data_IF_501174961884
#
_entry.id   IF_501174961884
#
_cell.length_a   1.000
_cell.length_b   1.000
_cell.length_c   1.000
_cell.angle_alpha   90.00
_cell.angle_beta   90.00
_cell.angle_gamma   90.00
#
_symmetry.space_group_name_H-M   'P 1'
#
loop_
_entity.id
_entity.type
_entity.pdbx_description
1 polymer ?
#
# COMPACT_ATOMS: atom_id res chain seq x y z
N UNK A 1 -13.48 22.07 -23.86
CA UNK A 1 -13.60 22.49 -22.96
C UNK A 1 -13.19 20.67 -22.62
N UNK A 2 -11.88 20.96 -21.98
CA UNK A 2 -11.44 19.46 -21.45
C UNK A 2 -11.50 19.33 -20.24
N UNK A 3 -12.43 18.41 -19.76
CA UNK A 3 -12.78 17.80 -18.48
C UNK A 3 -11.72 16.68 -17.67
N UNK A 4 -10.89 17.62 -17.15
CA UNK A 4 -9.74 17.32 -16.85
C UNK A 4 -10.53 16.09 -16.32
N UNK A 5 -9.95 14.88 -16.23
CA UNK A 5 -10.09 13.48 -15.66
C UNK A 5 -9.53 13.69 -13.99
N UNK A 6 -10.45 13.82 -13.39
CA UNK A 6 -10.55 14.12 -11.96
C UNK A 6 -9.42 12.41 -11.30
N UNK A 7 -8.57 12.92 -11.07
CA UNK A 7 -7.31 12.00 -10.30
C UNK A 7 -8.32 10.95 -9.26
N UNK A 8 -8.25 10.00 -8.84
CA UNK A 8 -8.53 9.03 -7.89
C UNK A 8 -7.93 8.83 -7.12
N UNK A 9 -7.95 9.31 -5.68
CA UNK A 9 -7.20 9.51 -4.70
C UNK A 9 -7.79 8.03 -3.78
N UNK A 10 -6.82 8.03 -3.21
CA UNK A 10 -6.44 6.45 -1.92
C UNK A 10 -6.83 7.26 -0.44
N UNK A 11 -7.71 7.21 0.30
CA UNK A 11 -7.50 6.58 1.91
C UNK A 11 -6.46 5.83 2.72
N UNK A 12 -5.32 5.91 2.73
CA UNK A 12 -5.09 4.61 3.97
C UNK A 12 -3.93 5.23 4.94
N UNK A 13 -3.78 4.37 6.05
CA UNK A 13 -2.44 4.84 7.05
C UNK A 13 -1.66 3.84 7.22
N UNK A 14 -0.40 4.52 7.46
CA UNK A 14 0.35 3.84 7.69
C UNK A 14 0.79 2.55 8.62
N UNK A 15 0.64 1.80 9.01
CA UNK A 15 0.78 0.84 10.17
C UNK A 15 2.30 0.43 10.58
N UNK A 16 3.32 0.46 9.52
CA UNK A 16 4.53 -0.01 9.74
C UNK A 16 5.84 0.80 8.82
N UNK A 17 6.62 1.64 9.65
CA UNK A 17 7.63 2.48 8.58
C UNK A 17 8.51 1.18 9.16
N UNK A 18 9.47 0.95 7.84
CA UNK A 18 11.01 -0.15 8.36
C UNK A 18 11.72 0.00 7.29
N UNK A 19 12.95 0.00 7.59
CA UNK A 19 13.87 -0.12 6.71
C UNK A 19 13.86 -0.98 4.94
N UNK A 20 13.07 -1.83 5.44
CA UNK A 20 12.93 -2.74 4.37
C UNK A 20 11.63 -2.43 3.64
N UNK A 21 10.69 -2.57 4.24
CA UNK A 21 9.04 -2.05 3.67
C UNK A 21 8.45 -0.92 4.66
N UNK A 22 7.44 -0.46 3.89
CA UNK A 22 6.14 0.32 4.83
C UNK A 22 4.72 -0.34 4.50
N UNK A 23 4.36 -0.72 4.98
CA UNK A 23 3.09 -1.32 5.62
C UNK A 23 1.57 -0.37 5.52
N UNK A 24 0.98 -0.07 4.73
CA UNK A 24 -0.19 0.36 4.81
C UNK A 24 -1.51 -0.50 4.80
N UNK A 25 -2.55 0.57 5.37
CA UNK A 25 -3.60 -0.21 5.30
C UNK A 25 -4.52 0.69 4.56
N UNK A 26 -5.85 0.33 3.77
CA UNK A 26 -6.97 1.02 3.59
C UNK A 26 -7.77 1.18 4.16
N UNK A 27 -7.95 2.70 4.30
CA UNK A 27 -9.18 2.93 5.15
C UNK A 27 -10.52 2.66 4.82
N UNK A 28 -11.10 1.99 3.57
CA UNK A 28 -12.15 1.72 3.35
C UNK A 28 -13.05 3.00 3.40
N UNK A 29 -12.37 4.41 3.36
CA UNK A 29 -13.28 5.59 3.35
C UNK A 29 -13.67 5.82 2.17
N UNK A 30 -15.36 6.10 1.92
CA UNK A 30 -16.18 6.18 1.15
C UNK A 30 -15.88 7.28 0.46
N UNK A 31 -15.40 8.08 0.09
CA UNK A 31 -15.07 9.65 0.20
C UNK A 31 -13.99 9.16 -1.05
N UNK A 32 -12.91 8.32 -0.93
CA UNK A 32 -11.54 7.79 -1.65
C UNK A 32 -11.76 6.73 -2.49
N UNK A 33 -11.29 6.11 -3.07
CA UNK A 33 -11.07 5.24 -3.72
C UNK A 33 -10.51 4.21 -3.13
N UNK A 34 -9.83 2.53 -2.92
CA UNK A 34 -9.58 1.92 -2.16
C UNK A 34 -8.23 1.91 -2.98
N UNK A 35 -7.18 1.80 -2.35
CA UNK A 35 -5.60 1.30 -2.53
C UNK A 35 -5.54 0.75 -3.65
N UNK A 36 -5.91 -0.34 -4.27
CA UNK A 36 -6.05 -1.37 -5.58
C UNK A 36 -6.67 -0.04 -6.43
N UNK A 37 -7.43 0.68 -6.42
CA UNK A 37 -8.45 1.26 -7.78
C UNK A 37 -7.49 2.79 -7.68
N UNK A 38 -6.59 3.36 -6.82
CA UNK A 38 -5.89 4.38 -6.87
C UNK A 38 -4.46 3.86 -6.16
N UNK A 39 -4.03 2.98 -7.14
CA UNK A 39 -1.85 2.50 -6.42
C UNK A 39 -1.25 3.54 -6.67
N UNK A 40 -1.55 4.27 -8.55
CA UNK A 40 -0.61 4.89 -8.96
C UNK A 40 -0.48 6.21 -8.28
N UNK A 41 -1.89 6.75 -7.55
CA UNK A 41 -1.48 7.73 -6.90
C UNK A 41 -1.09 7.57 -5.24
N UNK A 42 -1.38 6.42 -4.80
CA UNK A 42 -0.84 5.87 -3.10
C UNK A 42 0.50 5.55 -3.71
N UNK A 43 1.16 4.88 -4.38
CA UNK A 43 2.51 5.36 -4.26
C UNK A 43 3.08 6.73 -4.81
N UNK A 44 3.13 7.18 -5.60
CA UNK A 44 3.34 8.46 -5.39
C UNK A 44 2.97 9.37 -4.67
N UNK A 45 2.51 9.20 -3.56
CA UNK A 45 1.87 9.85 -2.52
C UNK A 45 2.71 9.55 -1.15
N UNK A 46 3.14 8.00 -1.35
CA UNK A 46 3.88 7.53 -0.64
C UNK A 46 5.50 7.88 -0.88
N UNK A 47 5.98 8.26 -1.79
CA UNK A 47 7.01 8.50 -2.97
C UNK A 47 7.65 10.12 -2.49
N UNK A 48 6.70 10.92 -1.70
CA UNK A 48 6.59 12.27 -1.10
C UNK A 48 6.47 12.67 0.10
N UNK A 49 6.67 11.26 0.91
CA UNK A 49 6.79 11.33 2.22
C UNK A 49 7.76 10.48 2.49
N UNK A 50 8.51 9.80 1.98
CA UNK A 50 9.22 8.58 2.07
C UNK A 50 10.19 7.58 1.06
N UNK A 51 11.29 7.86 1.75
CA UNK A 51 12.69 7.44 0.22
C UNK A 51 12.03 5.83 -0.15
N UNK A 52 11.67 5.95 -1.10
CA UNK A 52 11.07 4.12 -1.30
C UNK A 52 11.88 3.82 -1.99
N UNK A 53 13.43 4.11 -2.43
CA UNK A 53 14.26 3.45 -3.11
C UNK A 53 14.52 2.08 -2.73
N UNK A 54 14.86 1.49 -1.80
CA UNK A 54 15.03 0.11 -1.75
C UNK A 54 14.11 -0.19 -0.39
N UNK A 55 12.90 0.02 -0.27
CA UNK A 55 11.56 -0.25 0.51
C UNK A 55 10.77 -0.51 -0.62
N UNK A 56 10.34 -1.93 0.12
CA UNK A 56 8.83 -2.44 -0.65
C UNK A 56 7.68 -1.52 0.35
N UNK A 57 6.46 -1.06 -1.14
CA UNK A 57 5.01 -1.36 0.19
C UNK A 57 3.99 -2.54 0.11
N UNK A 58 4.21 -2.85 1.02
CA UNK A 58 2.84 -3.36 1.20
C UNK A 58 1.50 -3.03 1.77
N UNK A 59 0.51 -2.92 1.24
CA UNK A 59 -0.91 -2.70 2.09
C UNK A 59 -1.88 -4.25 2.21
N UNK A 60 -2.92 -3.65 3.36
CA UNK A 60 -3.75 -4.56 3.75
C UNK A 60 -4.96 -4.00 3.34
N UNK A 61 -5.78 -5.02 2.54
CA UNK A 61 -6.62 -3.97 1.58
C UNK A 61 -8.15 -4.77 2.81
N UNK A 62 -9.36 -3.87 2.25
CA UNK A 62 -10.93 -4.33 3.82
C UNK A 62 -10.83 -5.58 3.49
N UNK A 63 -10.63 -6.57 3.15
CA UNK A 63 -10.93 -7.55 3.18
C UNK A 63 -9.91 -8.60 4.42
N UNK A 64 -8.53 -7.49 4.75
CA UNK A 64 -7.34 -8.01 5.59
C UNK A 64 -6.30 -8.52 4.99
N UNK A 65 -6.46 -8.49 3.65
CA UNK A 65 -5.59 -9.40 3.10
C UNK A 65 -4.33 -8.13 2.88
N UNK A 66 -2.96 -9.25 3.07
CA UNK A 66 -1.68 -8.83 2.82
C UNK A 66 -1.36 -8.27 0.79
N UNK A 67 -1.23 -7.69 0.02
CA UNK A 67 -0.93 -7.52 -1.30
C UNK A 67 0.71 -6.74 -1.29
N UNK A 68 1.46 -6.38 -2.18
CA UNK A 68 1.97 -5.52 -2.45
C UNK A 68 2.05 -4.68 -3.83
N UNK A 69 2.20 -3.35 -3.44
CA UNK A 69 2.22 -2.58 -4.72
C UNK A 69 3.80 -2.10 -4.87
N UNK A 70 4.55 -2.97 -6.08
CA UNK A 70 5.56 -2.85 -6.84
C UNK A 70 5.43 -1.32 -7.43
N UNK A 71 6.71 -0.80 -7.08
CA UNK A 71 7.33 0.45 -7.54
C UNK A 71 8.17 0.34 -8.24
N UNK A 72 8.77 1.48 -9.18
CA UNK A 72 10.12 1.50 -9.41
C UNK A 72 10.60 3.54 -9.27
N UNK A 73 11.40 3.75 -9.19
CA UNK A 73 11.36 5.64 -8.91
C UNK A 73 10.39 6.05 -8.03
N UNK A 74 9.49 5.55 -7.30
CA UNK A 74 8.60 6.06 -6.74
C UNK A 74 7.12 5.91 -7.91
N UNK A 75 7.01 5.82 -8.69
CA UNK A 75 5.97 5.14 -9.66
C UNK A 75 5.57 3.58 -9.87
N UNK A 76 3.91 3.65 -9.98
CA UNK A 76 3.42 2.44 -9.86
C UNK A 76 3.75 1.05 -10.89
N UNK A 77 4.29 -0.17 -11.01
CA UNK A 77 4.53 -0.88 -11.54
C UNK A 77 3.56 -2.17 -11.93
N UNK A 78 2.64 -2.88 -10.91
CA UNK A 78 1.73 -3.54 -10.36
C UNK A 78 1.71 -3.97 -9.20
N UNK A 79 0.64 -5.20 -9.14
CA UNK A 79 0.40 -5.62 -7.90
C UNK A 79 1.43 -7.35 -8.24
N UNK A 80 1.74 -7.19 -6.53
CA UNK A 80 2.01 -8.81 -6.60
C UNK A 80 1.15 -9.99 -5.41
N UNK A 81 0.39 -10.70 -5.78
CA UNK A 81 -0.06 -11.28 -4.87
C UNK A 81 1.12 -12.07 -3.42
N UNK A 82 1.01 -11.57 -2.21
CA UNK A 82 2.04 -12.30 -1.42
C UNK A 82 1.16 -13.68 -1.08
N UNK A 83 2.11 -14.95 -0.87
CA UNK A 83 1.99 -16.32 -0.80
C UNK A 83 1.08 -16.44 0.67
N UNK A 84 0.89 -17.44 0.98
CA UNK A 84 -0.06 -17.66 2.53
C UNK A 84 1.43 -17.85 3.70
N UNK A 85 2.46 -18.00 3.35
CA UNK A 85 3.28 -17.93 4.08
C UNK A 85 3.55 -16.38 4.85
N UNK A 86 3.30 -15.61 3.69
CA UNK A 86 3.91 -13.99 3.93
C UNK A 86 3.08 -13.65 4.61
N UNK A 87 1.38 -13.70 3.87
CA UNK A 87 0.00 -13.35 4.89
C UNK A 87 -0.04 -13.95 6.30
N UNK A 88 0.83 -14.92 6.75
CA UNK A 88 1.10 -15.37 7.88
C UNK A 88 1.71 -14.86 8.81
N UNK A 89 3.03 -14.32 8.40
CA UNK A 89 3.90 -13.63 8.57
C UNK A 89 3.69 -11.98 8.82
N UNK A 90 2.57 -11.38 8.25
CA UNK A 90 2.19 -10.21 8.19
C UNK A 90 1.09 -10.17 9.22
N UNK A 91 0.51 -11.30 9.88
CA UNK A 91 -1.11 -11.06 10.22
C UNK A 91 0.27 -11.48 11.86
N UNK A 92 1.14 -12.68 12.27
CA UNK A 92 1.42 -12.85 13.40
C UNK A 92 2.37 -11.19 13.75
N UNK A 93 2.78 -10.70 12.86
CA UNK A 93 3.76 -9.52 13.05
C UNK A 93 3.17 -8.51 13.96
N UNK A 94 2.05 -8.05 12.95
CA UNK A 94 0.75 -7.20 13.77
C UNK A 94 0.39 -7.76 14.85
N UNK A 95 -0.37 -9.22 14.99
CA UNK A 95 -0.66 -9.45 16.30
C UNK A 95 0.29 -9.14 17.49
N UNK A 96 1.64 -8.96 17.49
CA UNK A 96 2.72 -8.78 18.51
C UNK A 96 3.27 -10.67 18.74
N UNK A 97 2.82 -11.52 18.27
CA UNK A 97 3.15 -13.04 18.40
C UNK A 97 4.60 -13.49 17.11
N UNK A 98 5.29 -12.55 16.98
CA UNK A 98 6.55 -13.13 17.23
C UNK A 98 7.23 -13.57 18.43
N UNK A 99 7.89 -14.75 18.11
CA UNK A 99 8.45 -15.04 19.38
C UNK A 99 9.11 -14.73 20.55
#
# INVERSE_FOLDING_TARGET
>A
MAIGKQRMTSSYSVILDTDTFILIKDNDDPDFASVTNAADYTVESLAQLYDLSNRRIVYQDTMGRFDELRHADGKFTGFRALTANQQEFYEQFLSGKGD
#
